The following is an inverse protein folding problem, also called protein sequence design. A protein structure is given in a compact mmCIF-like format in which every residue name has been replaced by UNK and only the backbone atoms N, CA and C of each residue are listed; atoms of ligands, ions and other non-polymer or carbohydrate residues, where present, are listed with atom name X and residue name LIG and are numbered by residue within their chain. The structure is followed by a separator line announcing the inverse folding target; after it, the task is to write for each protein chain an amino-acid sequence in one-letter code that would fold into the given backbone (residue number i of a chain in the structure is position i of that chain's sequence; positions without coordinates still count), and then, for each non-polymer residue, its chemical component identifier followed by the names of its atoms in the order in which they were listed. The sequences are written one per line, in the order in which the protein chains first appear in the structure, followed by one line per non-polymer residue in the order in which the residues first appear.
data_IF_628655082778
#
_entry.id   IF_628655082778
#
_cell.length_a   1.000
_cell.length_b   1.000
_cell.length_c   1.000
_cell.angle_alpha   90.00
_cell.angle_beta   90.00
_cell.angle_gamma   90.00
#
_symmetry.space_group_name_H-M   'P 1'
#
loop_
_entity.id
_entity.type
_entity.pdbx_description
1 polymer ?
#
# COMPACT_ATOMS: atom_id res chain seq x y z
N UNK A 1 -22.00 4.02 -8.21
CA UNK A 1 -20.37 3.45 -8.74
C UNK A 1 -19.74 2.11 -7.68
N UNK A 2 -20.54 1.01 -8.21
CA UNK A 2 -20.30 -0.14 -8.01
C UNK A 2 -19.26 -0.79 -8.23
N UNK A 3 -18.93 -1.38 -6.81
CA UNK A 3 -17.54 -2.31 -7.07
C UNK A 3 -16.02 -1.43 -6.48
N UNK A 4 -16.03 0.41 -5.87
CA UNK A 4 -15.16 0.68 -5.51
C UNK A 4 -14.18 0.11 -4.46
N UNK A 5 -14.89 -0.67 -3.58
CA UNK A 5 -14.86 -1.49 -2.72
C UNK A 5 -14.41 -2.68 -3.41
N UNK A 6 -14.72 -3.27 -4.03
CA UNK A 6 -14.00 -4.67 -4.44
C UNK A 6 -12.67 -4.11 -4.91
N UNK A 7 -12.68 -3.36 -5.54
CA UNK A 7 -11.23 -2.79 -6.50
C UNK A 7 -9.93 -1.66 -5.27
N UNK A 8 -11.04 -1.62 -3.99
CA UNK A 8 -9.69 -1.33 -2.84
C UNK A 8 -8.93 -2.96 -2.14
N UNK A 9 -10.06 -3.61 -2.51
CA UNK A 9 -9.45 -4.80 -1.31
C UNK A 9 -8.64 -5.60 -2.58
N UNK A 10 -8.91 -5.83 -3.90
CA UNK A 10 -8.21 -6.14 -4.86
C UNK A 10 -6.54 -5.05 -4.74
N UNK A 11 -6.38 -3.85 -4.79
CA UNK A 11 -4.86 -3.38 -4.43
C UNK A 11 -4.52 -3.84 -3.03
N UNK A 12 -5.59 -4.03 -2.15
CA UNK A 12 -4.99 -4.75 -0.76
C UNK A 12 -4.36 -5.38 -0.92
N UNK A 13 -4.65 -7.17 -1.60
CA UNK A 13 -4.44 -7.95 -1.88
C UNK A 13 -3.35 -8.22 -2.71
N UNK A 14 -3.12 -7.33 -3.96
CA UNK A 14 -2.39 -7.22 -4.75
C UNK A 14 -0.77 -6.76 -4.55
N UNK A 15 -1.23 -6.04 -3.36
CA UNK A 15 0.17 -4.67 -2.32
C UNK A 15 0.90 -5.62 -1.48
N UNK A 16 -0.30 -6.54 -0.77
CA UNK A 16 0.42 -7.59 0.34
C UNK A 16 1.39 -8.59 -0.52
N UNK A 17 0.78 -9.36 -1.81
CA UNK A 17 1.97 -10.28 -2.46
C UNK A 17 2.96 -9.57 -2.81
N UNK A 18 2.53 -8.35 -3.77
CA UNK A 18 3.53 -7.90 -4.23
C UNK A 18 4.87 -7.07 -2.81
N UNK A 19 4.58 -6.55 -1.80
CA UNK A 19 5.38 -6.34 -0.73
C UNK A 19 6.25 -7.48 -0.25
N UNK A 20 5.38 -8.83 0.05
CA UNK A 20 6.20 -10.17 0.63
C UNK A 20 7.06 -10.21 -0.37
N UNK A 21 6.83 -10.20 -1.57
CA UNK A 21 8.15 -10.77 -2.79
C UNK A 21 9.23 -9.78 -2.50
N UNK A 22 8.85 -8.67 -2.50
CA UNK A 22 9.73 -7.19 -2.55
C UNK A 22 10.28 -7.35 -1.81
N UNK A 23 10.07 -7.84 -0.52
CA UNK A 23 11.02 -7.82 0.87
C UNK A 23 11.78 -9.03 1.04
N UNK A 24 11.07 -9.99 0.74
CA UNK A 24 11.85 -11.28 0.47
C UNK A 24 12.91 -11.28 -0.36
N UNK A 25 13.15 -10.49 -1.53
CA UNK A 25 14.31 -10.22 -2.29
C UNK A 25 15.14 -9.12 -1.34
N UNK A 26 14.80 -8.32 -0.82
CA UNK A 26 15.75 -7.37 -0.33
C UNK A 26 16.15 -8.30 1.11
N UNK A 27 15.47 -9.35 1.85
CA UNK A 27 16.27 -9.42 3.06
C UNK A 27 16.95 -11.04 1.95
N UNK A 28 16.70 -11.65 1.52
CA UNK A 28 17.68 -12.24 0.66
C UNK A 28 19.26 -11.99 0.06
N UNK A 29 18.90 -10.85 -0.34
CA UNK A 29 20.22 -9.92 -0.93
C UNK A 29 21.57 -9.39 0.24
N UNK A 30 20.27 -9.17 1.37
CA UNK A 30 21.23 -8.53 2.42
C UNK A 30 21.88 -9.12 3.71
N UNK A 31 21.16 -10.28 4.03
CA UNK A 31 21.26 -11.62 4.89
C UNK A 31 21.83 -12.87 4.32
N UNK A 32 22.69 -12.70 3.62
CA UNK A 32 23.43 -13.69 2.93
C UNK A 32 24.15 -14.59 3.72
N UNK A 33 23.56 -16.10 4.26
CA UNK A 33 24.02 -17.53 4.34
C UNK A 33 22.98 -17.95 6.10
N UNK A 34 21.81 -17.06 6.87
CA UNK A 34 21.11 -17.27 8.13
C UNK A 34 20.39 -18.47 7.50
N UNK A 35 19.68 -18.87 8.37
CA UNK A 35 18.60 -19.43 8.37
C UNK A 35 17.32 -18.57 8.33
N UNK A 36 16.51 -19.04 7.00
CA UNK A 36 15.59 -18.20 6.45
C UNK A 36 14.44 -18.76 6.97
N UNK A 37 14.34 -19.86 7.60
CA UNK A 37 12.98 -20.20 7.69
C UNK A 37 11.83 -19.66 8.62
N UNK A 38 12.10 -19.17 10.00
CA UNK A 38 11.90 -18.62 10.64
C UNK A 38 11.75 -17.29 10.52
N UNK A 39 12.53 -16.62 9.79
CA UNK A 39 12.44 -15.20 9.56
C UNK A 39 11.33 -14.96 8.71
N UNK A 40 11.24 -15.14 7.36
CA UNK A 40 10.61 -15.16 6.53
C UNK A 40 9.16 -15.26 6.67
N UNK A 41 8.61 -16.04 7.79
CA UNK A 41 7.01 -16.06 8.25
C UNK A 41 6.88 -14.65 9.27
N UNK A 42 7.81 -14.05 10.00
CA UNK A 42 7.78 -13.02 10.86
C UNK A 42 7.48 -12.32 10.06
N UNK A 43 8.64 -11.68 9.10
CA UNK A 43 8.80 -10.82 8.23
C UNK A 43 7.63 -10.86 7.38
N UNK A 44 6.83 -11.73 7.12
CA UNK A 44 5.50 -11.88 6.08
C UNK A 44 4.08 -11.47 6.88
N UNK A 45 4.29 -11.73 8.31
CA UNK A 45 3.11 -11.23 9.51
C UNK A 45 3.04 -9.88 9.82
N UNK A 46 3.99 -9.16 9.68
CA UNK A 46 4.71 -7.67 9.74
C UNK A 46 4.47 -6.40 8.33
N UNK A 47 4.45 -7.67 7.34
CA UNK A 47 4.03 -7.22 5.92
C UNK A 47 2.48 -6.85 5.84
N UNK A 48 1.95 -8.14 5.96
CA UNK A 48 0.23 -8.23 6.29
C UNK A 48 0.02 -6.99 7.27
N UNK A 49 0.56 -7.01 8.11
CA UNK A 49 -0.05 -5.99 9.35
C UNK A 49 0.15 -4.40 8.37
N UNK A 50 1.40 -4.22 8.10
CA UNK A 50 1.78 -2.79 7.17
C UNK A 50 0.86 -2.70 6.12
N UNK A 51 0.06 -3.61 5.47
CA UNK A 51 -0.18 -3.36 4.37
C UNK A 51 -2.04 -3.31 4.97
N UNK A 52 -2.13 -3.84 5.62
CA UNK A 52 -3.95 -3.80 6.65
C UNK A 52 -3.59 -2.13 7.13
N UNK A 53 -2.54 -1.36 7.59
CA UNK A 53 -2.38 -0.19 8.15
C UNK A 53 -2.97 0.84 7.05
N UNK A 54 -2.43 0.62 6.05
CA UNK A 54 -2.42 1.42 5.01
C UNK A 54 -3.76 1.13 4.09
N UNK A 55 -4.35 0.31 4.28
CA UNK A 55 -5.36 -0.56 3.72
C UNK A 55 -6.59 0.61 4.69
N UNK A 56 -6.55 0.77 5.76
CA UNK A 56 -7.44 0.90 7.02
C UNK A 56 -7.16 2.41 6.37
N UNK A 57 -5.96 3.36 6.20
CA UNK A 57 -5.98 4.59 5.67
C UNK A 57 -6.24 5.27 4.63
N UNK A 58 -6.61 3.79 3.38
CA UNK A 58 -7.17 4.37 2.61
C UNK A 58 -8.56 4.02 2.06
N UNK A 59 -8.97 3.93 3.50
CA UNK A 59 -11.33 3.45 3.72
C UNK A 59 -11.68 5.13 2.89
N UNK A 60 -10.66 6.33 3.22
CA UNK A 60 -11.79 7.40 2.99
C UNK A 60 -11.72 7.67 1.16
N UNK A 61 -11.33 6.45 0.23
CA UNK A 61 -11.43 6.27 -1.56
C UNK A 61 -12.80 6.49 -1.49
N UNK A 62 -13.52 5.24 -0.61
CA UNK A 62 -15.32 5.24 -0.78
C UNK A 62 -15.85 5.45 -0.78
N UNK A 63 -16.12 6.94 0.25
CA UNK A 63 -16.39 8.47 -0.05
C UNK A 63 -16.80 8.84 -1.43
N UNK A 64 -15.46 8.23 -2.62
CA UNK A 64 -15.69 8.80 -3.63
C UNK A 64 -16.94 8.43 -4.50
N UNK A 65 -17.83 7.46 -4.07
CA UNK A 65 -19.41 6.64 -4.40
C UNK A 65 -19.93 8.23 -4.58
N UNK A 66 -19.73 8.82 -3.76
CA UNK A 66 -20.68 10.66 -3.95
C UNK A 66 -20.11 11.22 -5.74
N UNK A 67 -21.23 11.50 -6.09
CA UNK A 67 -20.77 12.27 -7.77
C UNK A 67 -19.88 13.61 -7.40
N UNK A 68 -20.40 13.93 -6.30
CA UNK A 68 -19.68 15.54 -6.16
C UNK A 68 -18.12 15.70 -5.60
N UNK A 69 -18.08 14.46 -4.98
CA UNK A 69 -16.29 13.98 -4.78
C UNK A 69 -15.59 14.01 -5.44
N UNK A 70 -16.11 13.18 -6.92
CA UNK A 70 -15.79 12.54 -8.17
C UNK A 70 -15.64 13.18 -8.83
N UNK A 71 -16.46 14.12 -9.08
CA UNK A 71 -16.04 15.55 -10.15
C UNK A 71 -15.15 16.65 -9.74
N UNK A 72 -14.39 16.40 -8.21
CA UNK A 72 -13.55 17.53 -7.92
C UNK A 72 -11.95 16.84 -8.15
N UNK A 73 -11.50 17.68 -8.59
CA UNK A 73 -10.22 16.56 -8.89
C UNK A 73 -9.36 16.66 -7.52
N UNK A 74 -9.42 17.24 -7.21
CA UNK A 74 -8.40 17.47 -5.74
C UNK A 74 -9.08 17.14 -4.55
N UNK A 75 -10.69 16.92 -4.50
CA UNK A 75 -11.00 15.87 -3.56
C UNK A 75 -10.69 14.52 -3.79
N UNK A 76 -10.92 14.54 -4.91
CA UNK A 76 -10.92 12.98 -5.17
C UNK A 76 -9.64 12.37 -5.05
N UNK A 77 -8.63 13.08 -5.40
CA UNK A 77 -6.72 12.75 -5.33
C UNK A 77 -6.35 12.48 -3.53
N UNK A 78 -7.06 13.93 -2.93
CA UNK A 78 -7.09 13.56 -1.68
C UNK A 78 -7.59 12.21 -0.78
N UNK A 79 -9.03 11.98 -1.30
CA UNK A 79 -9.78 10.71 -0.33
C UNK A 79 -8.66 9.26 -1.04
N UNK A 80 -8.18 9.80 -2.69
CA UNK A 80 -7.91 8.47 -2.52
C UNK A 80 -6.45 8.00 -2.74
N UNK A 81 -5.78 9.02 -2.34
CA UNK A 81 -4.37 8.71 -1.90
C UNK A 81 -3.52 9.71 -0.42
N UNK A 82 -4.49 10.13 0.04
CA UNK A 82 -3.74 10.59 1.58
C UNK A 82 -3.60 9.30 2.34
N UNK A 83 -4.40 8.28 2.50
CA UNK A 83 -3.42 7.21 3.27
C UNK A 83 -2.10 6.96 2.96
N UNK A 84 -1.85 6.42 1.71
CA UNK A 84 -0.40 6.10 1.45
C UNK A 84 0.15 7.23 1.37
N UNK A 85 0.03 8.28 1.06
CA UNK A 85 0.97 9.49 1.30
C UNK A 85 1.10 9.78 2.67
N UNK A 86 0.46 9.75 3.41
CA UNK A 86 0.73 9.82 5.09
C UNK A 86 1.62 8.65 5.49
N UNK A 87 1.26 7.67 4.93
CA UNK A 87 1.72 6.58 5.67
C UNK A 87 3.47 6.48 5.44
N UNK A 88 3.82 7.29 4.01
CA UNK A 88 4.61 7.06 3.52
C UNK A 88 6.11 8.45 4.50
N UNK A 89 5.16 9.27 4.57
CA UNK A 89 5.63 10.42 5.16
C UNK A 89 6.10 10.05 6.54
N UNK A 90 5.20 9.61 7.53
CA UNK A 90 5.14 8.94 8.75
C UNK A 90 6.27 8.04 8.91
N UNK A 91 6.30 7.02 8.15
CA UNK A 91 7.71 6.22 7.85
C UNK A 91 9.26 7.12 7.91
N UNK A 92 9.36 8.14 6.94
CA UNK A 92 10.13 9.18 6.99
C UNK A 92 10.62 9.87 8.02
N UNK A 93 9.58 9.97 8.45
CA UNK A 93 9.45 10.81 9.95
C UNK A 93 10.01 10.17 11.52
N UNK A 94 9.23 9.26 11.35
CA UNK A 94 9.86 7.89 12.68
C UNK A 94 10.88 7.53 12.37
N UNK A 95 12.12 7.88 13.73
CA UNK A 95 13.37 6.75 14.13
C UNK A 95 13.21 5.65 14.40
N UNK A 96 13.50 4.91 12.89
CA UNK A 96 13.25 3.16 12.88
C UNK A 96 14.42 2.76 12.73
N UNK A 97 14.76 2.09 13.26
CA UNK A 97 16.35 1.21 12.75
C UNK A 97 16.31 1.39 11.01
N UNK A 98 17.46 0.99 10.36
CA UNK A 98 17.29 1.15 9.33
C UNK A 98 17.04 0.27 7.99
N UNK A 99 16.79 -1.65 8.53
CA UNK A 99 16.41 -2.32 7.87
C UNK A 99 14.35 -2.37 7.57
N UNK A 100 14.17 -1.82 9.32
CA UNK A 100 12.80 -1.81 8.97
C UNK A 100 12.19 -0.47 8.23
N UNK A 101 12.87 0.45 8.51
CA UNK A 101 12.22 1.66 7.26
C UNK A 101 12.47 1.25 6.31
N UNK A 102 13.61 0.59 5.79
CA UNK A 102 13.39 0.23 4.25
C UNK A 102 12.10 -0.64 3.54
N UNK A 103 11.62 -1.74 4.72
CA UNK A 103 10.56 -2.63 4.80
C UNK A 103 8.88 -1.62 4.34
N UNK A 104 9.20 -0.91 5.82
CA UNK A 104 8.17 0.41 5.59
C UNK A 104 7.91 0.88 4.61
N UNK A 105 8.66 1.90 3.82
CA UNK A 105 8.85 2.39 2.61
C UNK A 105 8.71 1.62 1.10
N UNK A 106 9.14 -0.03 1.44
CA UNK A 106 8.93 -0.39 0.09
C UNK A 106 7.24 -1.04 0.08
N UNK A 107 6.77 -1.28 1.51
CA UNK A 107 5.85 -1.56 1.60
C UNK A 107 4.70 -0.24 1.37
N UNK A 108 4.42 0.78 1.78
CA UNK A 108 4.16 2.11 1.49
C UNK A 108 4.20 2.01 0.12
N UNK A 109 5.49 1.98 -0.46
CA UNK A 109 5.44 2.50 -1.64
C UNK A 109 5.23 1.59 -2.95
N UNK A 110 5.08 0.31 -2.80
CA UNK A 110 4.18 -0.32 -3.41
C UNK A 110 2.58 -0.73 -3.37
N UNK A 111 2.08 -0.35 -2.03
CA UNK A 111 0.80 0.00 -2.36
C UNK A 111 0.25 1.16 -2.94
N UNK A 112 1.19 2.67 -2.46
CA UNK A 112 0.82 3.62 -3.54
C UNK A 112 0.63 3.31 -5.04
N UNK A 113 1.94 2.56 -5.45
CA UNK A 113 2.03 2.48 -6.55
C UNK A 113 0.50 1.25 -7.34
N UNK A 114 0.45 0.38 -7.21
CA UNK A 114 -0.59 -0.25 -6.94
C UNK A 114 -1.66 -0.10 -7.21
N UNK A 115 -2.17 0.91 -5.60
CA UNK A 115 -3.09 2.37 -5.58
C UNK A 115 -3.44 2.68 -6.84
N UNK A 116 -2.16 3.57 -7.33
CA UNK A 116 -1.85 4.32 -8.64
C UNK A 116 -3.19 3.57 -10.15
N UNK A 117 -2.20 2.33 -10.20
CA UNK A 117 -2.42 1.85 -11.41
C UNK A 117 -4.34 1.44 -11.54
N UNK A 118 -4.61 1.03 -10.04
CA UNK A 118 -6.36 0.97 -9.96
C UNK A 118 -6.84 1.99 -10.36
N UNK A 119 -6.48 3.78 -9.74
CA UNK A 119 -7.14 4.46 -9.94
C UNK A 119 -7.20 4.81 -11.30
N UNK A 120 -5.72 4.76 -11.79
CA UNK A 120 -5.81 4.94 -13.39
C UNK A 120 -6.75 3.98 -14.51
N UNK A 121 -6.97 2.72 -14.25
CA UNK A 121 -7.94 1.63 -14.72
C UNK A 121 -9.58 2.51 -14.52
N UNK A 122 -9.53 2.99 -13.48
CA UNK A 122 -10.79 3.76 -13.00
C UNK A 122 -11.19 5.17 -13.84
N UNK A 123 -10.25 5.80 -13.47
CA UNK A 123 -10.38 7.05 -14.69
C UNK A 123 -10.72 6.26 -15.84
N UNK A 124 -9.46 5.57 -16.50
CA UNK A 124 -9.84 5.86 -17.77
C UNK A 124 -11.21 4.94 -18.28
N UNK A 125 -11.86 4.17 -17.55
CA UNK A 125 -12.95 3.17 -17.79
C UNK A 125 -14.67 4.09 -17.63
N UNK A 126 -14.07 5.52 -17.38
CA UNK A 126 -15.43 6.63 -17.06
C UNK A 126 -15.12 7.70 -18.19
N UNK A 127 -13.85 8.18 -18.72
CA UNK A 127 -13.05 8.63 -20.18
C UNK A 127 -14.04 8.00 -21.23
#
# INVERSE_FOLDING_TARGET
MKGLAKKLFKTFLFSVILSIVANSIYYTVTQKGGDYSHVLTSLSEGIVLLNIIVFVMSLPSLFLVNPAYWNNLSVRLLLYFSGSVIFIITALSLHLQPSFKVVYLVTGGIFLLVHSVFYYLTVKKRV
#
